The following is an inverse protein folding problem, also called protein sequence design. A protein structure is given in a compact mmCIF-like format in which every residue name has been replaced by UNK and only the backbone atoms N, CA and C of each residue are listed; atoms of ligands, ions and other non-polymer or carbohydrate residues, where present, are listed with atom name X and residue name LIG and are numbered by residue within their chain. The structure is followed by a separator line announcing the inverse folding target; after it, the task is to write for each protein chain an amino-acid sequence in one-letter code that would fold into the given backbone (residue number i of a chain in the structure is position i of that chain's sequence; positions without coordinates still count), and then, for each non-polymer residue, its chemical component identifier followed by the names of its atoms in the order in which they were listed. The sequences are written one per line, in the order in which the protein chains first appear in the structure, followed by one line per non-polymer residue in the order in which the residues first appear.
data_IF_763962203886
#
_entry.id   IF_763962203886
#
_cell.length_a   1.000
_cell.length_b   1.000
_cell.length_c   1.000
_cell.angle_alpha   90.00
_cell.angle_beta   90.00
_cell.angle_gamma   90.00
#
_symmetry.space_group_name_H-M   'P 1'
#
loop_
_entity.id
_entity.type
_entity.pdbx_description
1 polymer ?
#
# COMPACT_ATOMS: atom_id res chain seq x y z
N UNK A 1 18.74 -74.26 -11.89
CA UNK A 1 17.69 -72.87 -12.03
C UNK A 1 18.70 -71.55 -11.89
N UNK A 2 18.59 -71.07 -13.00
CA UNK A 2 19.12 -69.79 -13.66
C UNK A 2 17.98 -68.69 -13.67
N UNK A 3 18.01 -67.57 -12.37
CA UNK A 3 16.93 -66.83 -12.41
C UNK A 3 18.11 -65.83 -13.10
N UNK A 4 17.06 -65.17 -14.23
CA UNK A 4 17.07 -64.23 -15.05
C UNK A 4 16.94 -62.93 -14.67
N UNK A 5 17.39 -61.87 -13.69
CA UNK A 5 17.00 -61.39 -13.17
C UNK A 5 16.42 -60.08 -14.58
N UNK A 6 15.25 -59.69 -14.49
CA UNK A 6 15.24 -58.80 -15.78
C UNK A 6 14.62 -57.18 -15.23
N UNK A 7 15.55 -56.59 -15.83
CA UNK A 7 16.17 -54.97 -15.22
C UNK A 7 15.20 -54.54 -16.03
N UNK A 8 14.07 -53.60 -15.48
CA UNK A 8 13.39 -53.06 -16.00
C UNK A 8 13.96 -51.85 -16.51
N UNK A 9 13.36 -51.62 -17.77
CA UNK A 9 14.04 -50.76 -18.79
C UNK A 9 13.93 -49.28 -18.15
N UNK A 10 15.54 -48.48 -18.42
CA UNK A 10 15.56 -47.27 -17.92
C UNK A 10 14.07 -46.58 -18.70
N UNK A 11 12.70 -45.74 -17.79
CA UNK A 11 12.24 -44.93 -17.98
C UNK A 11 12.62 -44.28 -19.47
N UNK A 12 12.01 -44.13 -20.48
CA UNK A 12 12.79 -43.68 -21.75
C UNK A 12 12.23 -42.16 -21.95
N UNK A 13 12.28 -40.88 -22.57
CA UNK A 13 11.65 -39.96 -23.18
C UNK A 13 9.94 -39.81 -22.86
N UNK A 14 9.34 -40.64 -22.90
CA UNK A 14 7.95 -41.00 -22.31
C UNK A 14 7.39 -40.55 -21.36
N UNK A 15 8.54 -40.56 -20.34
CA UNK A 15 7.87 -40.25 -19.06
C UNK A 15 8.16 -38.37 -18.97
N UNK A 16 8.92 -37.96 -20.04
CA UNK A 16 9.47 -36.23 -19.87
C UNK A 16 8.37 -35.36 -20.26
N UNK A 17 7.34 -36.21 -21.32
CA UNK A 17 6.08 -35.46 -21.76
C UNK A 17 5.07 -34.72 -20.57
N UNK A 18 5.13 -36.21 -19.73
CA UNK A 18 4.10 -35.51 -18.17
C UNK A 18 4.56 -34.91 -17.33
N UNK A 19 6.01 -34.67 -17.30
CA UNK A 19 6.51 -34.01 -16.34
C UNK A 19 6.48 -32.36 -16.98
N UNK A 20 6.40 -32.13 -18.20
CA UNK A 20 6.88 -30.75 -19.10
C UNK A 20 5.26 -30.57 -18.47
N UNK A 21 4.16 -31.26 -18.91
CA UNK A 21 3.18 -30.47 -18.61
C UNK A 21 2.62 -30.24 -17.48
N UNK A 22 3.45 -30.95 -16.51
CA UNK A 22 2.84 -30.79 -15.12
C UNK A 22 3.75 -29.79 -14.89
N UNK A 23 4.99 -29.50 -15.07
CA UNK A 23 5.60 -28.30 -14.70
C UNK A 23 5.35 -27.32 -15.83
N UNK A 24 4.35 -27.03 -16.94
CA UNK A 24 3.91 -26.28 -17.30
C UNK A 24 2.73 -25.98 -16.49
N UNK A 25 1.77 -26.72 -15.86
CA UNK A 25 0.68 -26.44 -15.55
C UNK A 25 1.00 -25.56 -14.03
N UNK A 26 2.07 -25.94 -13.44
CA UNK A 26 2.49 -25.15 -12.38
C UNK A 26 2.90 -23.59 -12.68
N UNK A 27 3.47 -23.47 -13.89
CA UNK A 27 4.08 -22.24 -13.96
C UNK A 27 3.05 -21.45 -14.25
N UNK A 28 1.85 -21.78 -15.20
CA UNK A 28 0.63 -21.08 -15.59
C UNK A 28 -0.10 -20.63 -14.18
N UNK A 29 -0.37 -21.58 -13.16
CA UNK A 29 -1.01 -21.00 -11.87
C UNK A 29 -0.14 -19.89 -11.46
N UNK A 30 0.70 -20.11 -10.90
CA UNK A 30 2.01 -19.17 -10.63
C UNK A 30 2.02 -17.86 -11.45
N UNK A 31 1.62 -17.88 -12.48
CA UNK A 31 1.93 -16.44 -13.44
C UNK A 31 0.41 -15.75 -12.91
N UNK A 32 -0.78 -16.95 -13.13
CA UNK A 32 -2.06 -16.53 -12.94
C UNK A 32 -2.39 -16.16 -11.57
N UNK A 33 -1.54 -16.46 -10.62
CA UNK A 33 -2.14 -15.95 -8.84
C UNK A 33 -0.70 -14.48 -9.30
N UNK A 34 0.33 -14.72 -10.03
CA UNK A 34 1.21 -13.64 -9.88
C UNK A 34 0.21 -12.25 -10.39
N UNK A 35 -0.63 -12.25 -10.88
CA UNK A 35 -1.34 -11.53 -12.02
C UNK A 35 -2.91 -11.31 -11.32
N UNK A 36 -3.12 -11.64 -10.52
CA UNK A 36 -4.50 -11.58 -9.55
C UNK A 36 -3.53 -10.73 -8.31
N UNK A 37 -2.63 -10.91 -7.65
CA UNK A 37 -2.26 -9.99 -6.64
C UNK A 37 -1.44 -8.65 -7.14
N UNK A 38 -1.49 -8.85 -8.91
CA UNK A 38 -1.75 -7.09 -9.19
C UNK A 38 -3.37 -6.45 -8.32
N UNK A 39 -3.80 -6.59 -7.07
CA UNK A 39 -4.35 -6.05 -6.50
C UNK A 39 -3.93 -4.37 -6.74
N UNK A 40 -4.79 -3.71 -7.27
CA UNK A 40 -4.94 -2.21 -7.71
C UNK A 40 -4.12 -1.56 -6.75
N UNK A 41 -2.55 -1.58 -6.90
CA UNK A 41 -2.13 -0.66 -5.78
C UNK A 41 -2.29 0.61 -6.68
N UNK A 42 -2.97 1.20 -6.86
CA UNK A 42 -3.68 2.55 -7.51
C UNK A 42 -1.52 3.29 -6.91
N UNK A 43 -0.82 2.95 -7.84
CA UNK A 43 0.35 3.93 -7.74
C UNK A 43 -0.10 5.59 -7.30
N UNK A 44 -0.47 5.33 -5.80
CA UNK A 44 -0.07 6.65 -5.33
C UNK A 44 1.32 7.08 -5.64
N UNK A 45 1.49 7.95 -6.52
CA UNK A 45 2.96 9.11 -6.79
C UNK A 45 2.97 9.42 -5.20
N UNK A 46 3.17 8.54 -3.68
CA UNK A 46 3.52 9.37 -2.71
C UNK A 46 4.47 10.44 -3.22
N UNK A 47 3.83 11.52 -2.53
CA UNK A 47 4.92 12.80 -2.35
C UNK A 47 6.62 12.16 -1.68
N UNK A 48 7.59 12.27 -2.19
CA UNK A 48 8.88 12.05 -1.66
C UNK A 48 8.99 12.76 -0.80
N UNK A 49 8.10 12.56 0.48
CA UNK A 49 8.12 13.37 1.70
C UNK A 49 9.76 13.34 2.33
N UNK A 50 10.70 14.67 1.52
CA UNK A 50 11.78 15.09 2.57
C UNK A 50 11.98 15.08 4.41
N UNK A 51 10.75 14.00 4.80
CA UNK A 51 10.84 13.69 6.10
C UNK A 51 11.94 13.34 6.54
N UNK A 52 13.35 13.97 6.04
CA UNK A 52 14.69 13.24 6.46
C UNK A 52 14.75 14.21 8.03
N UNK A 53 14.91 13.49 9.07
CA UNK A 53 14.97 13.88 9.87
C UNK A 53 14.78 15.23 10.43
N UNK A 54 13.66 15.82 11.08
CA UNK A 54 13.15 16.72 12.18
C UNK A 54 12.99 15.72 13.22
N UNK A 55 13.69 15.34 14.07
CA UNK A 55 13.41 14.59 15.30
C UNK A 55 12.67 15.17 16.07
N UNK A 56 11.49 15.13 15.65
CA UNK A 56 10.53 15.68 17.10
C UNK A 56 10.28 13.94 17.58
N UNK A 57 10.45 14.04 18.96
CA UNK A 57 10.47 12.81 19.61
C UNK A 57 9.54 11.69 19.12
N UNK A 58 10.06 10.59 19.55
CA UNK A 58 9.59 9.08 18.95
C UNK A 58 8.12 8.61 18.64
N UNK A 59 7.28 9.95 18.59
CA UNK A 59 5.92 9.85 18.42
C UNK A 59 6.17 9.66 17.02
N UNK A 60 5.13 8.21 16.88
CA UNK A 60 4.85 7.93 14.97
C UNK A 60 3.22 8.76 14.76
N UNK A 61 3.30 9.49 13.80
CA UNK A 61 2.55 10.22 13.55
C UNK A 61 1.10 9.73 12.71
N UNK A 62 0.14 9.80 13.18
CA UNK A 62 -1.16 9.12 12.15
C UNK A 62 -1.13 9.96 10.96
N UNK A 63 -0.81 9.15 10.00
CA UNK A 63 -0.72 9.88 8.54
C UNK A 63 -1.99 9.58 7.77
N UNK A 64 -2.41 10.48 7.44
CA UNK A 64 -3.86 10.85 6.52
C UNK A 64 -3.39 11.58 5.77
N UNK A 65 -3.68 10.65 4.47
CA UNK A 65 -3.09 10.60 2.89
C UNK A 65 -4.88 10.76 2.49
N UNK A 66 -4.90 12.30 1.27
CA UNK A 66 -5.93 12.61 0.46
C UNK A 66 -5.99 12.51 -0.77
N UNK A 67 -6.34 11.81 -1.58
CA UNK A 67 -6.00 11.46 -2.97
C UNK A 67 -7.14 11.95 -4.00
N UNK A 68 -7.46 12.79 -4.84
CA UNK A 68 -8.03 13.31 -5.88
C UNK A 68 -8.92 11.75 -6.63
N UNK A 69 -9.85 11.49 -6.45
CA UNK A 69 -10.62 10.47 -7.00
C UNK A 69 -11.44 10.69 -8.18
N UNK A 70 -11.88 9.76 -8.70
CA UNK A 70 -12.78 10.14 -10.33
C UNK A 70 -14.63 10.79 -9.54
N UNK A 71 -14.53 10.06 -8.57
CA UNK A 71 -16.08 10.25 -7.79
C UNK A 71 -16.17 11.18 -6.49
N UNK A 72 -14.86 11.82 -6.51
CA UNK A 72 -14.34 12.51 -5.47
C UNK A 72 -13.16 12.26 -4.47
N UNK A 73 -12.93 13.11 -3.42
CA UNK A 73 -11.91 12.88 -2.84
C UNK A 73 -11.87 11.25 -1.84
N UNK A 74 -10.76 10.53 -1.82
CA UNK A 74 -10.66 9.27 -1.26
C UNK A 74 -9.40 9.43 0.19
N UNK A 75 -10.13 9.09 1.07
CA UNK A 75 -9.23 9.34 2.29
C UNK A 75 -8.77 7.98 2.67
N UNK A 76 -7.27 7.98 3.06
CA UNK A 76 -6.51 6.92 3.99
C UNK A 76 -6.05 7.15 4.94
N UNK A 77 -6.40 6.57 5.71
CA UNK A 77 -5.46 6.30 7.20
C UNK A 77 -4.90 5.33 7.65
N UNK A 78 -3.49 5.40 7.93
CA UNK A 78 -2.62 4.30 8.04
C UNK A 78 -2.63 3.02 7.16
N UNK A 79 -2.64 3.32 5.58
CA UNK A 79 -2.72 2.60 4.69
C UNK A 79 -4.44 2.07 4.23
N UNK A 80 -5.47 2.13 4.92
CA UNK A 80 -7.04 1.80 5.19
C UNK A 80 -7.48 2.67 4.54
N UNK A 81 -8.25 2.46 3.15
CA UNK A 81 -8.98 3.36 2.37
C UNK A 81 -10.06 4.03 3.55
N UNK A 82 -11.13 5.15 3.65
CA UNK A 82 -11.96 4.91 5.22
C UNK A 82 -13.28 6.18 4.20
N UNK A 83 -14.00 6.39 4.58
CA UNK A 83 -15.11 7.01 3.90
C UNK A 83 -14.87 8.58 4.84
N UNK A 84 -15.35 9.84 4.37
CA UNK A 84 -15.20 10.93 5.01
C UNK A 84 -15.72 11.09 6.45
N UNK A 85 -17.15 10.04 6.12
CA UNK A 85 -18.16 10.14 7.26
C UNK A 85 -17.63 9.41 8.75
N UNK A 86 -16.26 8.49 8.28
CA UNK A 86 -15.93 7.79 9.42
C UNK A 86 -14.30 8.07 9.60
N UNK A 87 -13.85 9.39 8.91
CA UNK A 87 -12.67 9.97 9.02
C UNK A 87 -12.01 9.98 10.43
N UNK A 88 -12.97 10.48 11.43
CA UNK A 88 -12.67 11.20 12.34
C UNK A 88 -12.49 9.61 13.31
N UNK A 89 -13.75 8.70 13.34
CA UNK A 89 -13.47 7.50 13.93
C UNK A 89 -12.08 6.72 13.73
N UNK A 90 -11.75 6.48 12.26
CA UNK A 90 -10.69 5.92 11.71
C UNK A 90 -9.44 6.63 12.87
N UNK A 91 -8.85 7.89 12.52
CA UNK A 91 -8.24 8.81 13.06
C UNK A 91 -7.90 8.59 14.63
N UNK A 92 -8.98 8.87 15.44
CA UNK A 92 -9.20 8.31 16.65
C UNK A 92 -8.78 7.06 16.96
N UNK A 93 -9.18 5.91 16.16
CA UNK A 93 -8.14 4.52 16.57
C UNK A 93 -6.88 4.51 16.35
N UNK A 94 -6.48 4.58 15.09
CA UNK A 94 -5.28 4.75 15.12
C UNK A 94 -4.25 5.86 15.90
N UNK A 95 -4.91 6.75 15.92
CA UNK A 95 -4.03 7.54 17.52
C UNK A 95 -3.80 7.08 18.63
N UNK A 96 -5.02 6.03 19.02
CA UNK A 96 -5.04 5.35 20.38
C UNK A 96 -4.22 4.55 20.32
N UNK A 97 -4.22 3.36 19.32
CA UNK A 97 -3.41 2.62 18.47
C UNK A 97 -1.88 2.97 18.98
N UNK A 98 -1.13 3.86 18.51
CA UNK A 98 -0.34 4.47 18.54
C UNK A 98 0.46 5.39 19.66
N UNK A 99 -0.56 5.46 20.41
CA UNK A 99 -0.82 6.52 21.75
C UNK A 99 0.15 7.82 21.10
N UNK A 100 -0.22 8.41 19.90
CA UNK A 100 0.46 9.73 19.33
C UNK A 100 -0.83 10.38 19.49
N UNK A 101 -0.69 11.60 19.74
CA UNK A 101 -1.25 13.51 19.30
C UNK A 101 -0.80 13.39 18.00
N UNK A 102 0.03 13.42 17.22
CA UNK A 102 -0.02 14.00 15.97
C UNK A 102 -0.56 13.31 14.74
N UNK A 103 -0.73 14.12 14.07
CA UNK A 103 -1.49 13.82 12.75
C UNK A 103 -1.06 14.37 11.63
N UNK A 104 -0.35 13.74 10.30
CA UNK A 104 0.25 13.96 10.07
C UNK A 104 -0.40 13.69 8.78
N UNK A 105 -0.96 15.45 8.07
CA UNK A 105 -2.29 15.56 6.53
C UNK A 105 -0.90 15.64 5.48
N UNK A 106 -1.13 14.59 4.20
CA UNK A 106 -0.67 14.30 2.99
C UNK A 106 -1.54 14.58 2.35
N UNK A 107 -1.74 15.56 1.28
CA UNK A 107 -2.74 16.01 0.37
C UNK A 107 -1.94 16.05 -1.10
N UNK A 108 -3.06 15.92 -2.38
CA UNK A 108 -2.19 16.02 -3.43
C UNK A 108 -2.66 17.21 -3.82
N UNK A 109 -1.87 17.77 -4.86
CA UNK A 109 -1.87 19.34 -5.34
C UNK A 109 -2.94 19.63 -5.76
N UNK A 110 -3.67 18.87 -6.43
CA UNK A 110 -4.99 18.85 -7.10
C UNK A 110 -6.22 18.98 -6.21
N UNK A 111 -6.01 18.73 -4.79
CA UNK A 111 -7.34 18.88 -4.00
C UNK A 111 -7.36 20.23 -3.34
N UNK A 112 -8.95 20.63 -3.43
CA UNK A 112 -9.57 21.96 -2.93
C UNK A 112 -9.18 22.33 -2.02
N UNK A 113 -8.60 23.83 -1.64
CA UNK A 113 -8.07 24.10 -0.32
C UNK A 113 -9.45 23.76 0.72
N UNK A 114 -10.91 23.80 0.42
CA UNK A 114 -12.09 23.87 1.54
C UNK A 114 -11.65 22.19 1.81
N UNK A 115 -11.14 21.48 0.80
CA UNK A 115 -11.40 20.44 1.84
C UNK A 115 -10.03 20.02 2.89
N UNK A 116 -8.80 20.41 3.00
CA UNK A 116 -8.11 20.86 3.46
C UNK A 116 -8.62 21.24 4.67
N UNK A 117 -9.29 22.59 4.90
CA UNK A 117 -9.63 22.70 5.93
C UNK A 117 -10.11 21.98 6.47
N UNK A 118 -11.22 21.93 5.95
CA UNK A 118 -12.44 20.84 6.56
C UNK A 118 -11.47 19.41 7.77
N UNK A 119 -10.43 19.18 6.68
CA UNK A 119 -9.64 18.38 7.66
C UNK A 119 -8.53 18.54 9.13
N UNK A 120 -8.40 20.19 8.74
CA UNK A 120 -7.61 20.80 9.76
C UNK A 120 -8.72 20.88 10.76
N UNK A 121 -9.86 21.18 10.33
CA UNK A 121 -10.86 21.94 12.02
C UNK A 121 -11.42 20.46 12.30
N UNK A 122 -11.50 19.51 11.54
CA UNK A 122 -11.72 18.09 12.16
C UNK A 122 -10.57 17.22 13.10
N UNK A 123 -9.80 17.69 13.11
CA UNK A 123 -8.63 17.46 14.04
C UNK A 123 -7.79 17.88 14.96
N UNK A 124 -8.79 19.20 14.59
CA UNK A 124 -8.53 20.46 15.79
C UNK A 124 -9.13 20.02 16.69
N UNK A 125 -10.45 19.72 16.53
CA UNK A 125 -11.68 19.64 17.44
C UNK A 125 -11.64 18.23 18.26
N UNK A 126 -10.68 16.96 17.49
CA UNK A 126 -10.18 16.53 17.96
C UNK A 126 -8.68 16.26 19.03
N UNK A 127 -8.44 17.61 18.98
CA UNK A 127 -7.33 17.84 19.89
C UNK A 127 -6.11 17.40 19.67
N UNK A 128 -5.74 17.10 18.37
CA UNK A 128 -5.05 16.39 17.81
C UNK A 128 -3.76 17.72 17.41
N UNK A 129 -2.56 17.70 16.98
CA UNK A 129 -1.94 18.03 16.64
C UNK A 129 -1.13 18.27 14.92
N UNK A 130 -1.92 18.97 14.03
CA UNK A 130 -1.37 18.43 12.29
C UNK A 130 -0.04 19.21 12.53
N UNK A 131 0.52 18.38 11.63
CA UNK A 131 1.75 18.36 10.87
C UNK A 131 1.13 18.47 9.29
N UNK A 132 1.42 19.87 8.10
CA UNK A 132 0.61 19.41 6.78
C UNK A 132 2.52 19.14 6.28
N UNK A 133 2.45 17.93 5.34
CA UNK A 133 3.18 17.88 4.35
C UNK A 133 2.92 18.29 2.87
N UNK A 134 3.46 19.60 2.53
CA UNK A 134 3.92 20.20 1.22
C UNK A 134 4.74 19.70 0.36
N UNK A 135 4.22 19.16 -0.75
CA UNK A 135 4.82 18.71 -1.74
C UNK A 135 5.82 20.26 -2.42
N UNK A 136 6.82 20.07 -1.85
CA UNK A 136 8.16 21.43 -2.76
C UNK A 136 8.04 21.22 -4.08
N UNK A 137 7.69 21.52 -5.11
CA UNK A 137 8.17 21.41 -6.72
C UNK A 137 9.28 21.58 -6.21
N UNK A 138 10.38 20.84 -6.45
CA UNK A 138 11.98 21.58 -6.74
C UNK A 138 11.77 21.57 -8.04
N UNK A 139 11.44 22.56 -8.47
CA UNK A 139 12.16 22.97 -9.94
C UNK A 139 13.48 22.91 -9.93
N UNK A 140 14.03 21.98 -10.18
CA UNK A 140 15.77 21.68 -10.62
C UNK A 140 15.90 22.88 -11.79
N UNK A 141 16.76 23.72 -10.96
CA UNK A 141 17.72 24.94 -12.33
C UNK A 141 19.06 24.05 -11.90
N UNK A 142 18.71 23.17 -13.10
CA UNK A 142 20.23 23.75 -13.85
C UNK A 142 20.33 22.58 -15.19
#
# INVERSE_FOLDING_TARGET
MKLSLTIPESPGLVYLVPAFDFVGLLLALVLLTGVVTKENYVEISLPVSEFRGSRLGDESPVVVNVKQGIKGPIFYVAKEAVEQSRLEEAIEREAKARSTTLVALRMDQSSPISLQQKIIDLTRRLGYRLKIAQQTSDDGQN
#
